data_IF_659397779593
#
_entry.id   IF_659397779593
#
_cell.length_a   1.000
_cell.length_b   1.000
_cell.length_c   1.000
_cell.angle_alpha   90.00
_cell.angle_beta   90.00
_cell.angle_gamma   90.00
#
_symmetry.space_group_name_H-M   'P 1'
#
loop_
_entity.id
_entity.type
_entity.pdbx_description
1 polymer ?
#
# COMPACT_ATOMS: atom_id res chain seq x y z
N UNK A 1 -5.64 -16.89 -9.34
CA UNK A 1 -3.92 -16.46 -7.82
C UNK A 1 -3.67 -15.82 -8.95
N UNK A 2 -3.68 -14.83 -9.39
CA UNK A 2 -2.77 -13.35 -10.02
C UNK A 2 -1.35 -13.60 -8.87
N UNK A 3 0.02 -14.08 -9.14
CA UNK A 3 0.95 -14.01 -8.77
C UNK A 3 2.13 -12.71 -8.82
N UNK A 4 1.18 -11.17 -8.29
CA UNK A 4 1.99 -10.29 -8.08
C UNK A 4 3.09 -9.78 -7.44
N UNK A 5 4.41 -10.11 -7.03
CA UNK A 5 4.96 -9.59 -5.67
C UNK A 5 5.05 -8.30 -5.64
N UNK A 6 4.16 -7.74 -4.30
CA UNK A 6 3.65 -6.45 -3.98
C UNK A 6 4.90 -6.01 -3.12
N UNK A 7 5.32 -5.38 -3.34
CA UNK A 7 6.64 -4.25 -1.84
C UNK A 7 5.98 -3.06 -1.71
N UNK A 8 5.45 -2.95 -0.29
CA UNK A 8 4.93 -1.40 0.05
C UNK A 8 6.13 -0.53 0.31
N UNK A 9 6.26 0.71 -0.82
CA UNK A 9 6.76 2.00 -0.78
C UNK A 9 6.93 2.56 1.21
N UNK A 10 5.73 2.89 1.40
CA UNK A 10 5.16 4.04 2.10
C UNK A 10 3.93 4.72 2.34
N UNK A 11 3.26 5.81 2.66
CA UNK A 11 2.32 6.15 3.24
C UNK A 11 3.02 7.76 3.29
N UNK A 12 2.11 8.81 3.26
CA UNK A 12 2.31 10.19 3.95
C UNK A 12 0.77 10.15 4.18
N UNK A 13 0.05 11.11 4.54
CA UNK A 13 -0.94 12.10 5.03
C UNK A 13 -0.44 13.42 3.87
N UNK A 14 -2.08 14.02 3.52
CA UNK A 14 -2.11 14.63 2.86
C UNK A 14 -4.01 15.30 2.81
N UNK A 15 -3.74 16.64 2.24
CA UNK A 15 -5.16 17.13 2.71
C UNK A 15 -5.89 16.69 1.38
N UNK A 16 -7.16 16.80 1.47
CA UNK A 16 -8.15 15.96 0.38
C UNK A 16 -8.04 16.28 -1.03
N UNK A 17 -7.41 15.24 -2.16
CA UNK A 17 -7.22 16.01 -3.18
C UNK A 17 -8.22 15.96 -4.30
N UNK A 18 -8.24 16.95 -4.64
CA UNK A 18 -9.29 17.33 -6.21
C UNK A 18 -9.24 17.31 -7.26
N UNK A 19 -8.08 17.25 -7.80
CA UNK A 19 -7.71 16.99 -8.88
C UNK A 19 -6.47 15.38 -9.44
N UNK A 20 -6.68 14.98 -10.45
CA UNK A 20 -5.99 14.01 -10.78
C UNK A 20 -4.12 14.24 -10.89
N UNK A 21 -3.57 15.41 -11.01
CA UNK A 21 -2.72 15.87 -11.05
C UNK A 21 -1.52 15.79 -9.58
N UNK A 22 -2.79 16.23 -8.52
CA UNK A 22 -2.95 16.23 -6.77
C UNK A 22 -2.66 14.82 -6.44
N UNK A 23 -3.12 14.04 -7.10
CA UNK A 23 -3.11 12.50 -6.63
C UNK A 23 -1.86 12.18 -7.13
N UNK A 24 -1.32 11.90 -8.22
CA UNK A 24 -0.18 11.78 -9.13
C UNK A 24 0.91 12.91 -8.19
N UNK A 25 1.06 13.72 -7.81
CA UNK A 25 1.94 14.75 -7.49
C UNK A 25 1.96 13.82 -5.30
N UNK A 26 0.97 13.25 -4.94
CA UNK A 26 0.92 13.04 -3.68
C UNK A 26 1.81 11.33 -3.82
N UNK A 27 1.50 10.74 -4.84
CA UNK A 27 2.00 9.40 -4.88
C UNK A 27 3.78 9.71 -5.36
N UNK A 28 4.07 10.52 -6.18
CA UNK A 28 5.53 10.58 -6.45
C UNK A 28 6.42 11.62 -5.20
N UNK A 29 5.78 12.24 -4.35
CA UNK A 29 6.41 12.31 -3.05
C UNK A 29 6.71 11.60 -2.00
N UNK A 30 5.55 10.93 -1.99
CA UNK A 30 6.20 9.08 -1.34
C UNK A 30 6.92 8.01 -1.71
N UNK A 31 6.66 8.79 -3.05
CA UNK A 31 8.19 7.33 -3.51
C UNK A 31 9.66 8.32 -3.39
N UNK A 32 9.48 9.47 -3.84
CA UNK A 32 10.76 9.96 -3.43
C UNK A 32 11.41 10.16 -2.48
N UNK A 33 10.50 10.35 -1.01
CA UNK A 33 10.99 10.80 -0.07
C UNK A 33 11.28 9.59 0.82
N UNK A 34 10.82 8.49 0.49
CA UNK A 34 11.16 7.29 0.96
C UNK A 34 12.52 6.55 0.25
N UNK A 35 12.94 6.87 -1.39
CA UNK A 35 14.10 6.68 -1.64
C UNK A 35 14.81 7.48 -0.91
N UNK A 36 14.90 8.64 -0.98
CA UNK A 36 15.69 9.95 -0.42
C UNK A 36 16.58 9.07 1.35
N UNK A 37 15.66 8.78 1.98
CA UNK A 37 15.45 8.13 3.42
C UNK A 37 15.96 6.64 3.21
N UNK A 38 16.23 6.71 2.18
CA UNK A 38 16.84 5.11 1.96
C UNK A 38 16.44 4.02 2.44
N UNK A 39 14.90 4.09 2.82
CA UNK A 39 13.90 3.04 3.71
C UNK A 39 13.17 2.02 2.26
N UNK A 40 14.21 1.18 3.13
CA UNK A 40 13.32 -0.79 2.66
C UNK A 40 12.02 -1.15 2.13
N UNK A 41 11.74 -0.98 1.03
CA UNK A 41 10.53 -1.41 0.78
C UNK A 41 9.80 -2.64 1.40
N UNK A 42 8.69 -3.11 2.15
CA UNK A 42 8.24 -4.21 2.64
C UNK A 42 7.62 -4.98 1.49
N UNK A 43 8.06 -6.11 1.41
CA UNK A 43 7.03 -6.93 0.76
C UNK A 43 5.89 -7.48 1.59
N UNK A 44 4.65 -7.31 0.59
CA UNK A 44 3.39 -7.19 1.66
C UNK A 44 2.32 -8.12 0.52
N UNK A 45 1.28 -8.54 1.48
CA UNK A 45 -0.15 -9.21 0.24
C UNK A 45 -0.82 -8.37 0.33
N UNK A 46 -1.62 -8.20 -0.45
CA UNK A 46 -3.08 -7.27 -0.38
C UNK A 46 -4.08 -8.14 -0.70
N UNK A 47 -5.18 -8.13 0.08
CA UNK A 47 -6.29 -8.60 -0.04
C UNK A 47 -7.56 -7.35 0.07
N UNK A 48 -8.32 -7.63 -1.29
CA UNK A 48 -9.09 -6.75 -1.72
C UNK A 48 -10.72 -7.46 -1.38
N UNK A 49 -11.84 -7.22 -0.61
CA UNK A 49 -12.93 -7.30 -0.76
C UNK A 49 -14.01 -6.62 -0.54
N UNK A 50 -14.97 -6.85 -0.32
CA UNK A 50 -16.35 -6.01 0.01
C UNK A 50 -16.26 -5.73 1.39
N UNK A 51 -14.92 -6.41 2.53
CA UNK A 51 -15.41 -5.48 3.70
C UNK A 51 -13.92 -4.49 3.20
N UNK A 52 -12.71 -4.52 2.39
CA UNK A 52 -12.22 -3.15 2.49
C UNK A 52 -10.76 -4.02 1.96
N UNK A 53 -9.74 -3.39 2.05
CA UNK A 53 -8.35 -3.34 1.37
C UNK A 53 -7.87 -3.67 2.57
N UNK A 54 -7.23 -4.93 2.95
CA UNK A 54 -6.04 -5.56 4.01
C UNK A 54 -4.90 -5.97 3.40
N UNK A 55 -3.82 -4.87 3.88
CA UNK A 55 -2.17 -4.70 3.76
C UNK A 55 -1.54 -5.95 5.03
N UNK A 56 -1.41 -7.11 4.80
CA UNK A 56 -0.04 -8.01 5.59
C UNK A 56 0.91 -7.78 5.31
N UNK A 57 2.19 -8.11 6.06
CA UNK A 57 3.37 -8.57 5.60
C UNK A 57 3.78 -10.09 4.78
N UNK A 58 4.38 -9.98 3.98
CA UNK A 58 4.50 -11.68 3.48
C UNK A 58 5.64 -11.89 4.48
N UNK A 59 5.37 -13.25 4.77
CA UNK A 59 6.09 -13.95 5.79
C UNK A 59 6.94 -14.94 4.49
N UNK A 60 8.03 -14.43 5.24
CA UNK A 60 8.95 -15.81 4.78
C UNK A 60 9.23 -16.78 4.78
N UNK A 61 8.94 -17.62 3.73
CA UNK A 61 8.78 -19.46 4.32
C UNK A 61 9.93 -19.79 4.87
N UNK A 62 10.24 -19.60 6.18
CA UNK A 62 11.01 -20.43 6.96
C UNK A 62 10.06 -21.22 7.44
N UNK A 63 10.06 -22.47 7.47
CA UNK A 63 9.44 -23.72 8.25
C UNK A 63 9.80 -23.08 9.61
N UNK A 64 8.68 -23.65 10.02
CA UNK A 64 8.38 -23.39 11.61
C UNK A 64 7.06 -24.01 11.73
N UNK A 65 6.65 -25.67 11.97
CA UNK A 65 5.79 -26.07 12.47
C UNK A 65 5.14 -25.61 14.09
N UNK A 66 4.35 -25.25 14.16
CA UNK A 66 3.27 -25.43 15.61
C UNK A 66 3.03 -24.58 16.55
N UNK A 67 3.29 -23.01 16.25
CA UNK A 67 2.27 -22.02 16.94
C UNK A 67 1.49 -21.38 16.06
N UNK A 68 0.19 -20.92 16.61
CA UNK A 68 -0.64 -20.36 16.37
C UNK A 68 -0.30 -18.73 15.93
N UNK A 69 0.11 -18.77 14.82
CA UNK A 69 0.32 -17.00 14.76
C UNK A 69 -0.81 -15.93 14.61
N UNK A 70 -0.54 -15.23 15.28
CA UNK A 70 -1.68 -14.11 15.23
C UNK A 70 -1.12 -13.45 14.46
N UNK A 71 -2.81 -13.12 13.33
CA UNK A 71 -2.32 -12.47 12.00
C UNK A 71 -2.51 -11.31 12.11
N UNK A 72 -2.54 -10.77 13.13
CA UNK A 72 -2.74 -8.93 13.59
C UNK A 72 -1.33 -8.77 14.01
N UNK A 73 -0.39 -9.38 14.45
CA UNK A 73 0.69 -8.85 14.43
C UNK A 73 1.59 -8.64 12.69
N UNK A 74 0.81 -9.32 11.97
CA UNK A 74 1.46 -9.12 10.28
C UNK A 74 0.67 -7.94 9.78
N UNK A 75 -0.78 -7.32 10.47
CA UNK A 75 -1.01 -6.31 9.61
C UNK A 75 -1.21 -5.16 9.41
N UNK A 76 -0.50 -4.77 8.52
CA UNK A 76 -0.10 -3.61 7.99
C UNK A 76 -0.81 -1.88 8.17
N UNK A 77 -2.01 -2.49 7.52
CA UNK A 77 -3.18 -1.71 7.18
C UNK A 77 -4.29 -2.67 7.35
N UNK A 78 -5.63 -1.78 7.47
CA UNK A 78 -6.64 -2.08 6.78
C UNK A 78 -7.79 -0.76 6.74
N UNK A 79 -8.12 -0.77 5.31
CA UNK A 79 -9.18 0.12 5.20
C UNK A 79 -10.65 0.00 4.80
N UNK A 80 -11.59 0.07 5.07
CA UNK A 80 -13.29 -0.22 5.20
C UNK A 80 -13.21 0.05 4.19
N UNK A 81 -13.97 -0.54 2.66
CA UNK A 81 -14.26 -0.39 1.43
C UNK A 81 -14.67 1.42 0.82
N UNK A 82 -15.52 1.99 2.02
CA UNK A 82 -16.14 3.00 2.42
C UNK A 82 -14.89 4.31 2.89
N UNK A 83 -14.03 3.98 2.96
CA UNK A 83 -12.91 4.94 3.59
C UNK A 83 -11.89 5.03 1.88
N UNK A 84 -12.05 4.01 1.36
CA UNK A 84 -10.93 4.44 0.19
C UNK A 84 -11.88 5.63 -0.99
N UNK A 85 -10.81 6.41 -1.27
CA UNK A 85 -11.36 7.59 -1.95
C UNK A 85 -10.70 7.42 -3.23
N UNK A 86 -9.96 7.08 -3.58
CA UNK A 86 -9.13 6.89 -4.93
C UNK A 86 -8.20 6.02 -4.88
N UNK A 87 -8.09 5.20 -6.27
CA UNK A 87 -6.80 4.28 -6.75
C UNK A 87 -6.55 5.10 -7.64
N UNK A 88 -5.00 4.94 -7.98
CA UNK A 88 -4.50 5.59 -9.18
C UNK A 88 -3.29 4.76 -9.37
N UNK A 89 -2.25 4.43 -10.48
CA UNK A 89 -1.58 4.17 -10.79
C UNK A 89 -0.31 5.61 -11.69
N UNK A 90 0.69 5.42 -11.52
CA UNK A 90 2.11 6.64 -11.73
C UNK A 90 1.46 6.13 -13.67
N UNK A 91 1.23 7.26 -13.89
CA UNK A 91 1.37 7.05 -16.01
C UNK A 91 3.42 6.84 -16.49
N UNK A 92 4.09 7.57 -15.59
CA UNK A 92 4.78 7.18 -15.67
C UNK A 92 6.16 5.61 -15.73
N UNK A 93 5.42 4.93 -14.50
CA UNK A 93 5.44 3.78 -14.05
C UNK A 93 4.70 3.25 -13.78
N UNK A 94 3.69 2.57 -14.53
CA UNK A 94 2.79 1.46 -14.07
C UNK A 94 3.33 0.11 -12.87
N UNK A 95 4.14 0.08 -12.78
CA UNK A 95 4.51 -0.65 -11.68
C UNK A 95 4.34 -0.27 -10.22
N UNK A 96 4.29 1.26 -10.37
CA UNK A 96 3.77 1.89 -9.09
C UNK A 96 2.22 2.00 -9.04
N UNK A 97 1.55 1.78 -7.82
CA UNK A 97 0.33 2.57 -7.93
C UNK A 97 -0.20 2.30 -6.11
N UNK A 98 -1.19 3.27 -6.18
CA UNK A 98 -1.80 3.97 -4.78
C UNK A 98 -2.82 3.54 -4.89
N UNK A 99 -3.59 3.68 -3.48
CA UNK A 99 -4.83 4.06 -3.31
C UNK A 99 -4.57 4.79 -1.73
N UNK A 100 -5.58 6.22 -1.86
CA UNK A 100 -5.55 6.91 -0.67
C UNK A 100 -7.03 6.64 0.27
N UNK A 101 -6.92 6.44 1.52
CA UNK A 101 -8.05 6.42 2.38
C UNK A 101 -8.30 7.42 2.78
N UNK A 102 -9.42 8.03 3.40
CA UNK A 102 -10.04 8.80 4.13
C UNK A 102 -9.51 8.16 5.93
N UNK A 103 -9.11 9.48 6.99
CA UNK A 103 -9.23 8.62 8.25
C UNK A 103 -10.64 9.09 8.85
N UNK A 104 -10.78 8.35 9.43
CA UNK A 104 -12.23 8.19 10.40
C UNK A 104 -12.68 9.14 10.94
N UNK A 105 -11.85 10.07 11.30
CA UNK A 105 -12.35 11.34 12.69
C UNK A 105 -11.49 12.15 12.31
N UNK A 106 -10.68 12.08 11.09
CA UNK A 106 -10.67 13.73 10.49
C UNK A 106 -10.90 14.07 9.11
N UNK A 107 -10.48 14.95 8.66
CA UNK A 107 -10.56 15.54 6.80
C UNK A 107 -9.11 15.11 6.06
N UNK A 108 -8.76 14.31 6.95
CA UNK A 108 -6.95 14.21 6.11
C UNK A 108 -7.35 12.56 5.34
N UNK A 109 -6.35 12.23 4.52
CA UNK A 109 -5.80 11.56 3.59
C UNK A 109 -4.94 11.07 4.00
N UNK A 110 -4.85 9.49 3.67
CA UNK A 110 -3.20 8.60 3.61
C UNK A 110 -3.25 7.99 2.09
N UNK A 111 -1.99 8.82 1.44
CA UNK A 111 -1.26 7.74 0.19
C UNK A 111 -0.62 6.79 0.82
N UNK A 112 -1.17 5.33 0.14
CA UNK A 112 -0.53 4.21 0.52
C UNK A 112 0.07 3.79 -0.88
N UNK A 113 1.54 3.96 -0.73
CA UNK A 113 2.43 3.82 -2.48
C UNK A 113 2.65 2.39 -2.71
N UNK A 114 2.83 1.53 -3.44
CA UNK A 114 3.12 -0.18 -3.36
C UNK A 114 3.90 0.15 -4.79
N UNK A 115 4.69 -0.71 -4.67
CA UNK A 115 5.48 -1.06 -6.29
C UNK A 115 5.06 -2.80 -6.67
N UNK A 116 4.33 -3.25 -7.52
CA UNK A 116 4.72 -4.10 -8.38
C UNK A 116 5.86 -4.29 -8.65
N UNK A 117 6.51 -5.74 -8.48
CA UNK A 117 7.59 -6.56 -8.98
C UNK A 117 7.34 -7.36 -9.92
N UNK A 118 7.58 -7.60 -11.27
CA UNK A 118 7.37 -8.53 -11.80
C UNK A 118 8.51 -9.59 -11.17
N UNK A 119 7.57 -11.14 -11.06
CA UNK A 119 8.31 -12.40 -10.44
C UNK A 119 9.93 -12.86 -11.78
N UNK A 120 11.02 -11.95 -11.58
CA UNK A 120 11.93 -12.91 -12.45
C UNK A 120 12.34 -14.02 -12.43
N UNK A 121 12.02 -14.58 -13.50
CA UNK A 121 11.66 -16.52 -13.81
C UNK A 121 12.98 -16.83 -13.37
#
# INVERSE_FOLDING_TARGET
MWLIYLQYVGSMEIPRPGTRIEIVAAMRRVRYEFKARGIKKRPVDITVSVDGVKVVLQRKKQKQKGLSWDESKLLVMFHPIYRIFYVSHDSQDLQIFSYIARDGASNTFKCNVFKCSKKVR
#
